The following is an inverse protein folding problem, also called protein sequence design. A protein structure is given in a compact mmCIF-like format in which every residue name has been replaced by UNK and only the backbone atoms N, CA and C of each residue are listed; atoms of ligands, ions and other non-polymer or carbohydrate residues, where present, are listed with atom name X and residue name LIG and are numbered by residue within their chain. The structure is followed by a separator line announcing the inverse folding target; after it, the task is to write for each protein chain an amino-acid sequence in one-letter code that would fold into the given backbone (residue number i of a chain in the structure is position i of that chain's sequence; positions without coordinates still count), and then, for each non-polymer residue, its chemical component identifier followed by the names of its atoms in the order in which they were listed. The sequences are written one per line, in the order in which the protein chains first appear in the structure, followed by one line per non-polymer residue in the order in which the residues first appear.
data_IF_535375101128
#
_entry.id   IF_535375101128
#
_cell.length_a   1.000
_cell.length_b   1.000
_cell.length_c   1.000
_cell.angle_alpha   90.00
_cell.angle_beta   90.00
_cell.angle_gamma   90.00
#
_symmetry.space_group_name_H-M   'P 1'
#
loop_
_entity.id
_entity.type
_entity.pdbx_description
1 polymer ?
#
# COMPACT_ATOMS: atom_id res chain seq x y z
N UNK A 1 10.23 2.69 7.31
CA UNK A 1 10.25 4.25 6.95
C UNK A 1 10.61 3.98 5.15
N UNK A 2 10.28 4.95 4.43
CA UNK A 2 10.13 5.26 3.35
C UNK A 2 10.57 6.55 2.98
N UNK A 3 11.59 6.61 1.62
CA UNK A 3 12.34 7.67 1.59
C UNK A 3 12.09 8.75 0.27
N UNK A 4 10.88 9.69 0.22
CA UNK A 4 10.91 10.08 -1.30
C UNK A 4 11.51 10.90 -1.98
N UNK A 5 11.99 9.71 -3.20
CA UNK A 5 12.55 10.17 -4.18
C UNK A 5 12.29 10.97 -5.29
N UNK A 6 10.89 10.99 -5.72
CA UNK A 6 10.43 12.08 -6.42
C UNK A 6 9.15 12.13 -5.92
N UNK A 7 8.33 13.12 -6.55
CA UNK A 7 6.90 13.20 -6.54
C UNK A 7 6.39 13.76 -7.73
N UNK A 8 5.26 13.21 -8.63
CA UNK A 8 4.99 13.49 -9.99
C UNK A 8 3.33 13.92 -9.90
N UNK A 9 3.33 15.71 -10.05
CA UNK A 9 1.84 15.71 -9.86
C UNK A 9 0.49 15.66 -11.09
N UNK A 10 -0.22 15.52 -10.71
CA UNK A 10 -1.24 15.40 -11.66
C UNK A 10 -2.56 15.91 -11.34
N UNK A 11 -3.63 16.86 -12.32
CA UNK A 11 -4.68 17.33 -11.71
C UNK A 11 -5.29 17.25 -10.35
N UNK A 12 -5.35 15.50 -10.04
CA UNK A 12 -6.53 15.54 -8.62
C UNK A 12 -5.78 14.29 -8.50
N UNK A 13 -4.30 13.67 -8.59
CA UNK A 13 -3.54 12.56 -7.86
C UNK A 13 -1.96 13.02 -7.74
N UNK A 14 -1.55 12.65 -6.81
CA UNK A 14 -0.26 12.38 -7.21
C UNK A 14 0.45 11.05 -6.74
N UNK A 15 1.81 11.03 -7.96
CA UNK A 15 2.24 9.61 -7.62
C UNK A 15 3.92 9.87 -6.83
N UNK A 16 3.98 9.37 -5.97
CA UNK A 16 5.44 9.16 -4.96
C UNK A 16 6.07 7.91 -5.67
N UNK A 17 7.82 8.34 -5.84
CA UNK A 17 8.46 7.05 -5.93
C UNK A 17 9.40 7.20 -4.67
N UNK A 18 8.60 6.17 -3.62
CA UNK A 18 8.74 5.93 -2.14
C UNK A 18 9.74 4.70 -1.86
N UNK A 19 11.36 4.99 -1.71
CA UNK A 19 12.15 3.76 -1.41
C UNK A 19 11.75 3.58 0.08
N UNK A 20 11.78 2.25 0.34
CA UNK A 20 12.06 1.54 1.19
C UNK A 20 13.21 1.95 2.27
N UNK A 21 13.94 2.14 2.98
CA UNK A 21 15.28 2.53 3.54
C UNK A 21 15.48 1.15 4.40
N UNK A 22 14.94 -0.15 4.50
CA UNK A 22 15.27 -1.11 4.84
C UNK A 22 15.91 -2.03 3.95
N UNK A 23 15.01 -2.22 2.89
CA UNK A 23 15.14 -3.09 1.91
C UNK A 23 15.68 -2.72 0.36
N UNK A 24 15.67 -1.22 0.00
CA UNK A 24 16.14 -0.64 -0.80
C UNK A 24 14.88 -0.64 -2.38
N UNK A 25 13.74 -1.26 -1.84
CA UNK A 25 12.61 -1.39 -2.96
C UNK A 25 12.23 -0.03 -3.32
N UNK A 26 11.36 0.31 -4.38
CA UNK A 26 11.13 1.40 -4.71
C UNK A 26 9.89 1.43 -5.17
N UNK A 27 8.74 1.42 -4.96
CA UNK A 27 7.84 1.75 -5.33
C UNK A 27 6.96 2.79 -6.00
N UNK A 28 6.28 2.90 -6.98
CA UNK A 28 5.28 3.61 -7.03
C UNK A 28 3.85 3.64 -6.06
N UNK A 29 3.88 4.46 -5.70
CA UNK A 29 2.52 4.68 -4.96
C UNK A 29 1.73 5.73 -5.65
N UNK A 30 0.55 6.14 -5.67
CA UNK A 30 -0.69 6.93 -5.60
C UNK A 30 -1.01 7.38 -4.59
N UNK A 31 -1.57 8.84 -4.15
CA UNK A 31 -1.72 9.87 -3.91
C UNK A 31 -2.69 10.55 -4.17
N UNK A 32 -4.23 10.22 -3.46
CA UNK A 32 -5.50 10.43 -3.48
C UNK A 32 -6.27 11.14 -2.93
N UNK A 33 -5.68 11.24 -1.89
CA UNK A 33 -5.90 11.87 -0.41
C UNK A 33 -6.13 13.34 -0.40
N UNK A 34 -5.88 13.91 -0.76
CA UNK A 34 -6.16 15.67 -1.04
C UNK A 34 -7.46 15.75 -1.90
N UNK A 35 -8.22 14.35 -2.32
CA UNK A 35 -9.29 14.40 -3.15
C UNK A 35 -10.46 14.44 -2.43
N UNK A 36 -10.22 13.18 -1.20
CA UNK A 36 -11.14 13.34 -0.23
C UNK A 36 -11.18 13.44 0.78
N UNK A 37 -9.80 14.42 1.16
CA UNK A 37 -9.94 15.09 2.95
C UNK A 37 -9.05 16.09 3.01
N UNK A 38 -9.37 17.15 3.79
CA UNK A 38 -8.38 18.27 4.25
C UNK A 38 -7.35 17.95 5.08
N UNK A 39 -7.39 17.00 5.55
CA UNK A 39 -6.27 16.15 6.36
C UNK A 39 -5.42 14.81 5.37
N UNK A 40 -4.69 15.09 4.71
CA UNK A 40 -4.17 14.11 3.63
C UNK A 40 -2.64 14.27 3.75
N UNK A 41 -2.45 13.88 2.55
CA UNK A 41 -0.88 13.36 2.38
C UNK A 41 0.02 14.47 1.74
N UNK A 42 -0.34 15.82 1.39
CA UNK A 42 0.31 17.08 0.64
C UNK A 42 1.84 17.45 1.82
N UNK A 43 1.67 16.96 2.93
CA UNK A 43 3.12 17.28 3.92
C UNK A 43 4.18 16.35 3.56
N UNK A 44 3.99 15.04 2.25
CA UNK A 44 4.63 14.63 2.12
C UNK A 44 5.91 15.79 1.09
N UNK A 45 7.12 15.49 1.40
CA UNK A 45 8.07 16.30 0.42
C UNK A 45 9.05 15.57 0.22
N UNK A 46 9.88 15.70 -1.54
CA UNK A 46 10.97 15.05 -1.66
C UNK A 46 11.69 15.00 -1.02
N UNK A 47 13.15 13.94 -0.72
CA UNK A 47 14.02 14.40 0.25
C UNK A 47 13.81 13.91 1.62
N UNK A 48 12.74 13.35 1.74
CA UNK A 48 12.06 13.65 3.36
C UNK A 48 11.83 11.91 3.43
N UNK A 49 12.06 11.89 4.79
CA UNK A 49 11.82 9.58 4.83
C UNK A 49 10.10 9.99 5.60
N UNK A 50 9.59 8.93 5.81
CA UNK A 50 7.99 8.79 6.41
C UNK A 50 7.80 7.32 6.64
N UNK A 51 7.09 7.21 7.96
CA UNK A 51 6.26 5.87 8.24
C UNK A 51 5.08 5.92 7.35
N UNK A 52 5.12 4.99 6.45
CA UNK A 52 3.95 4.65 5.40
C UNK A 52 3.32 2.94 5.55
N UNK A 53 2.19 2.90 5.47
CA UNK A 53 1.46 2.00 5.06
C UNK A 53 0.71 1.55 3.57
N UNK A 54 1.18 1.07 2.67
CA UNK A 54 1.07 0.99 1.30
C UNK A 54 0.07 -0.45 1.14
N UNK A 55 -1.20 -0.13 0.45
CA UNK A 55 -2.18 -0.96 0.00
C UNK A 55 -1.40 -1.29 -1.68
N UNK A 56 -1.56 -2.74 -1.57
CA UNK A 56 -2.08 -3.14 -2.92
C UNK A 56 -3.25 -3.40 -3.40
N UNK A 57 -3.11 -2.99 -4.60
CA UNK A 57 -4.35 -2.82 -5.36
C UNK A 57 -4.24 -3.81 -6.60
N UNK A 58 -5.32 -5.03 -6.93
CA UNK A 58 -5.45 -5.84 -7.87
C UNK A 58 -6.37 -6.34 -7.29
N UNK A 59 -5.88 -8.38 -7.85
CA UNK A 59 -6.96 -9.41 -7.54
C UNK A 59 -5.96 -10.56 -6.97
N UNK A 60 -6.44 -11.40 -6.61
CA UNK A 60 -6.44 -12.58 -6.61
C UNK A 60 -6.48 -13.90 -7.74
N UNK A 61 -5.07 -14.46 -8.22
CA UNK A 61 -5.46 -14.94 -9.08
C UNK A 61 -5.01 -16.85 -8.55
N UNK A 62 -5.36 -17.65 -9.24
CA UNK A 62 -4.88 -18.93 -9.26
C UNK A 62 -3.77 -19.18 -9.94
N UNK A 63 -2.98 -18.80 -11.05
CA UNK A 63 -1.64 -18.89 -11.15
C UNK A 63 -0.69 -17.51 -11.55
N UNK A 64 0.24 -18.22 -11.58
CA UNK A 64 1.63 -17.03 -11.63
C UNK A 64 1.62 -16.64 -13.54
N UNK A 65 0.89 -14.98 -13.29
CA UNK A 65 0.91 -14.46 -14.44
C UNK A 65 1.63 -13.15 -14.30
N UNK A 66 2.02 -12.18 -15.54
CA UNK A 66 2.80 -11.41 -15.73
C UNK A 66 2.11 -10.18 -14.44
N UNK A 67 2.87 -9.55 -13.62
CA UNK A 67 2.30 -8.61 -12.20
C UNK A 67 2.20 -9.63 -11.55
N UNK A 68 2.22 -10.42 -11.05
CA UNK A 68 1.31 -11.70 -10.34
C UNK A 68 2.65 -11.58 -8.87
N UNK A 69 2.31 -11.70 -7.53
CA UNK A 69 3.36 -11.53 -6.18
C UNK A 69 3.32 -12.96 -5.80
N UNK A 70 3.73 -13.67 -4.77
CA UNK A 70 3.61 -14.47 -3.84
C UNK A 70 3.39 -13.07 -2.70
N UNK A 71 2.61 -13.38 -2.01
CA UNK A 71 2.06 -12.55 -0.67
C UNK A 71 2.43 -13.49 0.27
N UNK A 72 2.71 -13.68 1.38
CA UNK A 72 2.95 -14.65 2.35
C UNK A 72 2.31 -13.89 3.25
N UNK A 73 1.22 -14.33 4.28
CA UNK A 73 0.12 -13.84 4.88
C UNK A 73 0.93 -13.61 6.20
N UNK A 74 0.99 -12.51 6.91
CA UNK A 74 1.86 -12.54 8.32
C UNK A 74 0.60 -12.07 9.31
N UNK A 75 -0.27 -11.17 8.96
CA UNK A 75 -1.10 -11.13 10.05
C UNK A 75 -2.78 -10.36 9.40
N UNK A 76 -3.57 -11.35 9.33
CA UNK A 76 -4.86 -11.50 9.01
C UNK A 76 -5.69 -10.36 9.85
N UNK A 77 -5.31 -9.48 11.23
CA UNK A 77 -6.23 -8.24 11.99
C UNK A 77 -5.56 -7.28 12.20
N UNK A 78 -5.32 -6.58 10.68
CA UNK A 78 -4.94 -5.29 11.26
C UNK A 78 -5.96 -4.39 10.63
N UNK A 79 -6.19 -3.44 11.79
CA UNK A 79 -7.03 -2.24 11.54
C UNK A 79 -6.18 -0.87 10.74
N UNK A 80 -6.74 -0.43 9.71
CA UNK A 80 -6.16 1.30 9.42
C UNK A 80 -7.38 2.02 9.20
N UNK A 81 -7.41 2.84 10.02
CA UNK A 81 -8.68 3.75 10.68
C UNK A 81 -9.69 2.72 10.71
N UNK A 82 -10.91 2.65 10.27
CA UNK A 82 -12.48 1.87 10.19
C UNK A 82 -12.59 0.32 9.02
N UNK A 83 -10.91 0.29 8.47
CA UNK A 83 -10.96 -0.92 7.71
C UNK A 83 -10.23 -2.28 8.01
N UNK A 84 -10.51 -2.96 7.77
CA UNK A 84 -9.96 -4.47 8.06
C UNK A 84 -9.18 -4.75 6.73
N UNK A 85 -7.90 -5.26 7.08
CA UNK A 85 -6.60 -5.24 6.52
C UNK A 85 -5.85 -6.60 6.48
N UNK A 86 -4.97 -7.37 5.69
CA UNK A 86 -4.22 -8.16 5.96
C UNK A 86 -2.85 -7.45 5.42
N UNK A 87 -1.97 -7.86 6.90
CA UNK A 87 -0.43 -7.20 6.63
C UNK A 87 0.20 -8.63 5.25
N UNK A 88 0.69 -8.45 4.63
CA UNK A 88 1.93 -9.35 3.88
C UNK A 88 3.03 -8.97 3.73
N UNK A 89 3.60 -10.04 3.28
CA UNK A 89 4.88 -9.85 2.97
C UNK A 89 5.53 -10.18 1.35
N UNK A 90 5.66 -9.47 0.71
CA UNK A 90 6.20 -10.01 -0.79
C UNK A 90 7.97 -9.58 -0.86
N UNK A 91 8.32 -10.53 -0.67
CA UNK A 91 9.68 -10.64 -0.45
C UNK A 91 10.14 -10.50 1.07
N UNK A 92 10.81 -9.22 0.59
CA UNK A 92 11.38 -8.69 2.45
C UNK A 92 10.57 -7.18 2.27
N UNK A 93 9.52 -6.78 1.87
CA UNK A 93 8.80 -5.70 1.89
C UNK A 93 7.59 -6.36 2.57
N UNK A 94 6.87 -5.38 3.49
CA UNK A 94 5.31 -5.24 3.97
C UNK A 94 4.28 -4.44 3.27
N UNK A 95 3.15 -4.85 3.01
CA UNK A 95 2.38 -4.55 1.84
C UNK A 95 0.63 -4.55 3.03
N UNK A 96 -0.21 -4.44 2.40
CA UNK A 96 -1.64 -4.37 2.46
C UNK A 96 -2.71 -4.55 2.05
N UNK A 97 -2.97 -5.46 2.12
CA UNK A 97 -4.44 -6.17 1.23
C UNK A 97 -5.87 -6.10 1.92
N UNK A 98 -6.94 -5.33 1.56
CA UNK A 98 -8.11 -5.33 2.21
C UNK A 98 -8.50 -6.35 2.46
N UNK A 99 -9.81 -6.94 3.50
CA UNK A 99 -10.19 -8.16 3.88
C UNK A 99 -11.29 -8.72 2.96
N UNK A 100 -11.83 -8.18 2.85
CA UNK A 100 -13.05 -8.24 1.82
C UNK A 100 -12.87 -9.34 0.38
N UNK A 101 -11.37 -8.36 0.45
CA UNK A 101 -10.76 -9.32 -1.63
C UNK A 101 -10.47 -10.61 -0.64
N UNK A 102 -10.14 -10.75 -0.15
CA UNK A 102 -9.76 -12.52 0.51
C UNK A 102 -10.26 -13.13 1.96
N UNK A 103 -11.42 -12.90 2.22
CA UNK A 103 -12.70 -13.81 2.97
C UNK A 103 -12.31 -15.09 2.86
N UNK A 104 -12.22 -15.73 1.28
CA UNK A 104 -12.43 -17.25 1.12
C UNK A 104 -11.31 -17.88 0.97
N UNK A 105 -10.13 -17.21 1.65
CA UNK A 105 -8.90 -17.85 1.40
C UNK A 105 -7.94 -17.71 2.48
N UNK A 106 -8.71 -16.85 3.82
CA UNK A 106 -7.94 -16.98 5.62
C UNK A 106 -7.21 -17.87 5.65
N UNK A 107 -7.36 -19.49 5.38
CA UNK A 107 -6.73 -20.28 5.75
C UNK A 107 -5.46 -20.71 5.25
N UNK A 108 -5.17 -19.71 3.72
CA UNK A 108 -4.13 -19.90 3.02
C UNK A 108 -2.88 -19.29 3.82
N UNK A 109 -1.45 -19.64 3.87
CA UNK A 109 -0.45 -18.98 4.51
C UNK A 109 0.20 -17.76 3.34
N UNK A 110 -0.01 -18.39 1.75
CA UNK A 110 0.67 -17.77 0.74
C UNK A 110 -0.57 -17.67 -0.34
N UNK A 111 -0.75 -16.46 -0.65
CA UNK A 111 -1.25 -16.31 -2.28
C UNK A 111 -0.79 -15.57 -2.59
N UNK A 112 -1.77 -15.88 -4.09
CA UNK A 112 -0.42 -15.07 -5.52
C UNK A 112 -2.05 -13.54 -5.94
N UNK A 113 -1.34 -12.77 -5.84
CA UNK A 113 -1.73 -11.55 -6.24
C UNK A 113 -1.60 -10.72 -7.27
N UNK A 114 -2.29 -10.57 -8.29
CA UNK A 114 -1.85 -9.66 -9.39
C UNK A 114 -2.11 -7.81 -9.02
N UNK A 115 -0.88 -7.72 -8.74
CA UNK A 115 -0.60 -5.77 -8.45
C UNK A 115 -0.98 -5.15 -9.81
N UNK A 116 -2.09 -4.61 -9.80
CA UNK A 116 -2.30 -3.06 -10.53
C UNK A 116 -2.01 -1.65 -10.19
N UNK A 117 -1.74 -1.65 -8.57
CA UNK A 117 -1.55 0.00 -8.47
C UNK A 117 -1.24 -0.23 -7.05
N UNK A 118 -0.41 0.60 -6.32
CA UNK A 118 0.00 0.72 -5.21
C UNK A 118 -0.84 1.94 -4.15
N UNK A 119 -0.96 1.98 -3.42
CA UNK A 119 -1.96 3.22 -3.02
C UNK A 119 -1.28 3.62 -2.00
N UNK A 120 -1.09 5.02 -0.72
CA UNK A 120 -1.00 5.05 -0.31
C UNK A 120 -1.97 5.13 0.91
N UNK A 121 -1.76 4.78 1.86
CA UNK A 121 -3.16 4.42 2.72
C UNK A 121 -3.40 4.99 4.27
N UNK A 122 -1.81 5.39 4.78
CA UNK A 122 -1.17 5.90 6.05
C UNK A 122 0.01 6.34 5.79
N UNK A 123 0.39 7.30 6.77
CA UNK A 123 1.68 8.08 6.34
C UNK A 123 1.53 9.55 7.98
N UNK A 124 2.98 8.45 8.77
CA UNK A 124 3.31 9.51 10.22
C UNK A 124 1.58 9.55 11.20
N UNK A 125 1.16 8.34 11.16
CA UNK A 125 -0.29 8.20 11.84
C UNK A 125 -1.80 9.17 10.57
N UNK A 126 -1.23 10.03 9.89
CA UNK A 126 -2.17 10.10 8.91
C UNK A 126 -3.10 9.14 8.51
N UNK A 127 -4.24 8.64 8.48
CA UNK A 127 -4.93 7.96 7.93
C UNK A 127 -5.59 8.48 6.37
N UNK A 128 -5.64 7.81 4.95
CA UNK A 128 -6.12 8.20 4.06
C UNK A 128 -7.42 8.37 4.11
N UNK A 129 -8.55 9.57 3.67
CA UNK A 129 -9.76 9.75 3.84
C UNK A 129 -10.92 8.90 3.29
N UNK A 130 -10.64 8.05 2.90
CA UNK A 130 -11.56 6.86 2.13
C UNK A 130 -11.67 5.78 3.48
N UNK A 131 -10.59 5.75 4.49
CA UNK A 131 -10.65 4.92 5.70
C UNK A 131 -11.30 4.96 6.71
N UNK A 132 -12.30 6.41 6.88
CA UNK A 132 -12.71 6.95 8.13
C UNK A 132 -14.84 6.39 7.84
#
# INVERSE_FOLDING_TARGET
MYYVESITESVVTRVLELKNESTGTVDLCFDDSAVVSNKNFEFMKQGNSYDCKIKLFGDLVKEKEERTVACLITNVNVRIGNSDFLEVNVKDDVYYIPKEKVLNILEQDIILFKISRKDLIEVNDVIHGDLF
#
